data_IF_104043051817
#
_entry.id   IF_104043051817
#
_cell.length_a   1.000
_cell.length_b   1.000
_cell.length_c   1.000
_cell.angle_alpha   90.00
_cell.angle_beta   90.00
_cell.angle_gamma   90.00
#
_symmetry.space_group_name_H-M   'P 1'
#
loop_
_entity.id
_entity.type
_entity.pdbx_description
1 polymer ?
#
# COMPACT_ATOMS: atom_id res chain seq x y z
N UNK A 1 3.79 14.44 2.61
CA UNK A 1 4.86 13.56 3.05
C UNK A 1 4.51 12.59 4.09
N UNK A 2 4.63 13.43 5.49
CA UNK A 2 4.59 12.43 6.58
C UNK A 2 3.14 12.93 7.78
N UNK A 3 2.78 12.63 8.70
CA UNK A 3 1.85 12.96 9.57
C UNK A 3 0.82 12.13 8.96
N UNK A 4 -0.86 12.63 9.15
CA UNK A 4 -2.03 11.82 8.25
C UNK A 4 -1.64 10.91 7.19
N UNK A 5 -2.68 9.81 6.70
CA UNK A 5 -2.21 8.88 6.06
C UNK A 5 -2.22 9.43 4.56
N UNK A 6 -3.40 10.92 4.41
CA UNK A 6 -3.50 11.21 3.35
C UNK A 6 -2.27 12.19 3.00
N UNK A 7 -1.57 12.48 3.91
CA UNK A 7 0.26 13.08 4.10
C UNK A 7 0.71 12.34 3.79
N UNK A 8 0.87 11.73 4.10
CA UNK A 8 1.99 10.11 3.75
C UNK A 8 1.84 9.73 1.95
N UNK A 9 0.65 9.63 1.88
CA UNK A 9 0.17 8.74 0.55
C UNK A 9 0.08 10.23 -0.43
N UNK A 10 0.44 10.96 -0.39
CA UNK A 10 1.22 12.59 -1.42
C UNK A 10 2.01 12.15 -2.24
N UNK A 11 3.20 11.34 -1.69
CA UNK A 11 4.45 11.09 -2.45
C UNK A 11 4.38 10.08 -3.94
N UNK A 12 3.64 8.68 -2.98
CA UNK A 12 3.17 7.70 -3.82
C UNK A 12 2.51 8.29 -4.80
N UNK A 13 1.39 8.92 -4.62
CA UNK A 13 0.32 9.71 -5.90
C UNK A 13 1.17 10.10 -6.59
N UNK A 14 1.56 11.54 -6.42
CA UNK A 14 2.84 12.00 -7.56
C UNK A 14 3.29 11.28 -8.15
N UNK A 15 4.15 10.42 -7.75
CA UNK A 15 5.24 9.20 -8.32
C UNK A 15 3.86 8.39 -9.08
N UNK A 16 2.68 8.05 -8.94
CA UNK A 16 2.00 7.44 -9.73
C UNK A 16 1.43 8.41 -11.18
N UNK A 17 0.85 9.61 -10.39
CA UNK A 17 0.29 10.52 -11.71
C UNK A 17 1.62 10.79 -12.52
N UNK A 18 2.71 11.05 -12.36
CA UNK A 18 3.85 10.86 -13.05
C UNK A 18 4.16 10.06 -14.07
N UNK A 19 3.93 8.62 -13.48
CA UNK A 19 4.20 7.31 -14.11
C UNK A 19 2.91 7.29 -15.37
N UNK A 20 1.69 7.30 -14.77
CA UNK A 20 0.26 7.28 -15.73
C UNK A 20 0.64 8.45 -16.89
N UNK A 21 0.90 9.59 -16.97
CA UNK A 21 1.41 10.47 -18.03
C UNK A 21 2.04 10.02 -19.04
N UNK A 22 3.00 9.36 -18.75
CA UNK A 22 3.85 8.67 -19.48
C UNK A 22 3.53 7.38 -20.21
N UNK A 23 2.80 6.63 -19.29
CA UNK A 23 2.50 5.32 -19.69
C UNK A 23 1.21 4.81 -20.43
N UNK A 24 1.56 4.21 -21.82
CA UNK A 24 -0.23 4.09 -22.05
C UNK A 24 -1.15 3.63 -21.48
N UNK A 25 -2.05 4.38 -22.03
CA UNK A 25 -3.87 4.39 -21.26
C UNK A 25 -4.11 2.92 -21.09
N UNK A 26 -4.28 2.22 -22.01
CA UNK A 26 -4.47 1.24 -21.96
C UNK A 26 -3.85 -0.09 -21.77
N UNK A 27 -2.63 0.33 -20.85
CA UNK A 27 -1.65 -1.00 -20.00
C UNK A 27 -1.99 -0.77 -18.50
N UNK A 28 -2.16 -1.78 -17.76
CA UNK A 28 -2.29 -1.57 -16.46
C UNK A 28 -1.14 -0.96 -15.66
N UNK A 29 -1.49 -0.26 -14.52
CA UNK A 29 -0.44 -0.22 -13.59
C UNK A 29 -0.90 -0.58 -12.13
N UNK A 30 -0.06 -1.22 -11.73
CA UNK A 30 0.01 -2.08 -10.25
C UNK A 30 0.40 -0.93 -9.12
N UNK A 31 0.46 -1.03 -7.91
CA UNK A 31 0.72 -0.40 -6.81
C UNK A 31 1.20 -1.55 -5.95
N UNK A 32 2.20 -1.88 -5.33
CA UNK A 32 2.34 -2.77 -4.28
C UNK A 32 2.54 -2.31 -3.38
N UNK A 33 1.78 -2.40 -2.25
CA UNK A 33 1.64 -1.84 -0.77
C UNK A 33 2.05 -3.22 0.52
N UNK A 34 2.78 -2.53 1.24
CA UNK A 34 2.91 -3.18 2.46
C UNK A 34 1.52 -3.07 3.65
N UNK A 35 0.63 -4.17 3.62
CA UNK A 35 -0.69 -4.32 4.56
C UNK A 35 -0.08 -3.88 6.36
N UNK A 36 0.93 -4.37 6.04
CA UNK A 36 1.18 -4.72 8.08
C UNK A 36 2.84 -4.55 8.17
N UNK A 37 3.00 -3.48 8.78
CA UNK A 37 4.63 -3.71 8.86
C UNK A 37 4.53 -4.17 10.40
N UNK A 38 4.08 -4.32 11.27
CA UNK A 38 4.48 -5.01 12.33
C UNK A 38 5.01 -4.40 13.96
N UNK A 39 5.07 -3.14 13.49
CA UNK A 39 5.28 -1.96 14.18
C UNK A 39 4.46 -1.35 15.20
N UNK A 40 3.30 -1.79 15.01
CA UNK A 40 1.87 -0.81 15.21
C UNK A 40 1.72 0.55 14.74
N UNK A 41 1.39 1.11 16.03
CA UNK A 41 1.11 2.82 15.10
C UNK A 41 2.10 3.64 14.38
N UNK A 42 3.20 3.13 14.63
CA UNK A 42 4.52 3.80 14.01
C UNK A 42 4.99 3.19 12.85
N UNK A 43 3.98 2.19 12.11
CA UNK A 43 4.30 1.80 10.62
C UNK A 43 2.54 1.52 10.19
N UNK A 44 2.17 1.05 8.93
CA UNK A 44 1.45 0.54 8.61
C UNK A 44 0.19 0.09 8.90
N UNK A 45 -0.59 0.04 9.56
CA UNK A 45 -1.76 -0.66 10.09
C UNK A 45 -2.43 -2.15 9.01
N UNK A 46 -3.34 -3.01 9.01
CA UNK A 46 -4.09 -2.90 7.83
C UNK A 46 -5.24 -2.46 8.14
N UNK A 47 -6.05 -1.21 8.95
CA UNK A 47 -6.69 -0.20 8.22
C UNK A 47 -5.88 0.52 7.51
N UNK A 48 -4.80 1.13 7.94
CA UNK A 48 -4.37 1.96 6.99
C UNK A 48 -4.42 1.53 5.46
N UNK A 49 -3.88 0.59 5.44
CA UNK A 49 -4.19 -0.66 4.21
C UNK A 49 -5.11 -0.54 3.30
N UNK A 50 -6.47 -0.60 3.76
CA UNK A 50 -7.65 -0.11 3.63
C UNK A 50 -7.97 1.18 3.04
N UNK A 51 -7.14 2.01 3.79
CA UNK A 51 -7.39 3.70 3.55
C UNK A 51 -6.04 3.97 2.16
N UNK A 52 -5.42 3.01 2.13
CA UNK A 52 -4.15 3.42 1.31
C UNK A 52 -4.95 2.54 -0.13
N UNK A 53 -5.45 1.85 -0.02
CA UNK A 53 -6.03 0.94 -1.41
C UNK A 53 -7.13 1.72 -1.99
N UNK A 54 -8.04 2.95 -1.18
CA UNK A 54 -9.20 4.11 -1.44
C UNK A 54 -8.70 4.75 -1.63
N UNK A 55 -7.76 5.33 -1.53
CA UNK A 55 -7.15 6.13 -2.30
C UNK A 55 -5.89 5.66 -3.32
N UNK A 56 -5.31 4.77 -3.71
CA UNK A 56 -5.24 4.47 -4.77
C UNK A 56 -6.15 4.05 -6.05
N UNK A 57 -7.36 3.78 -5.43
CA UNK A 57 -8.46 3.24 -6.44
C UNK A 57 -9.35 4.77 -7.10
N UNK A 58 -9.26 5.64 -5.81
CA UNK A 58 -9.19 7.21 -6.08
C UNK A 58 -8.43 8.01 -7.27
N UNK A 59 -7.37 7.58 -7.07
CA UNK A 59 -5.85 8.27 -7.62
C UNK A 59 -5.94 7.26 -9.16
N UNK A 60 -6.97 6.18 -9.87
CA UNK A 60 -6.84 5.70 -10.87
C UNK A 60 -6.28 4.40 -11.06
N UNK A 61 -5.39 3.91 -9.98
CA UNK A 61 -4.61 2.62 -9.92
C UNK A 61 -5.71 1.25 -10.62
N UNK A 62 -5.36 0.70 -11.55
CA UNK A 62 -5.94 0.00 -11.99
C UNK A 62 -5.68 -2.01 -10.57
N UNK A 63 -4.98 -2.01 -10.09
CA UNK A 63 -4.30 -3.32 -9.86
C UNK A 63 -3.39 -2.86 -8.14
N UNK A 64 -4.30 -3.01 -6.89
CA UNK A 64 -3.74 -2.87 -5.65
C UNK A 64 -3.09 -4.14 -5.00
N UNK A 65 -1.63 -4.27 -5.60
CA UNK A 65 -0.86 -5.55 -5.12
C UNK A 65 -0.17 -5.24 -3.57
N UNK A 66 -1.20 -6.72 -2.64
CA UNK A 66 -1.02 -6.92 -1.48
C UNK A 66 -0.10 -7.37 -0.88
N UNK A 67 0.83 -7.18 -0.24
CA UNK A 67 2.13 -7.52 0.61
C UNK A 67 1.89 -7.08 1.73
N UNK A 68 3.20 -7.83 2.76
CA UNK A 68 3.48 -7.20 4.24
C UNK A 68 5.29 -6.86 4.79
N UNK A 69 4.86 -5.67 5.70
CA UNK A 69 6.38 -6.04 6.41
C UNK A 69 7.59 -5.93 5.30
N UNK A 70 8.71 -6.62 5.90
CA UNK A 70 10.22 -6.24 5.88
C UNK A 70 10.08 -4.61 5.59
N UNK A 71 9.99 -3.96 6.25
CA UNK A 71 9.97 -2.15 6.41
C UNK A 71 10.49 -1.98 7.33
N UNK A 72 10.90 -2.82 8.61
CA UNK A 72 11.72 -2.57 10.14
C UNK A 72 12.28 -3.93 10.56
N UNK A 73 13.22 -3.93 11.11
CA UNK A 73 13.72 -4.85 11.87
C UNK A 73 13.27 -4.59 13.45
N UNK A 74 12.11 -3.94 13.34
CA UNK A 74 11.33 -4.63 15.04
C UNK A 74 10.18 -4.82 14.41
N UNK A 75 10.06 -5.32 13.28
CA UNK A 75 8.65 -5.91 13.31
C UNK A 75 8.61 -7.29 13.93
N UNK A 76 7.11 -7.41 14.13
CA UNK A 76 7.15 -9.03 14.72
C UNK A 76 6.39 -10.05 13.85
N UNK A 77 6.05 -10.10 12.75
CA UNK A 77 5.40 -11.16 11.89
C UNK A 77 5.15 -12.14 12.71
N UNK A 78 3.95 -12.66 12.33
CA UNK A 78 3.00 -13.92 13.20
C UNK A 78 3.32 -14.74 11.87
N UNK A 79 3.99 -15.62 11.36
CA UNK A 79 4.00 -16.64 9.89
C UNK A 79 3.11 -17.82 10.41
N UNK A 80 2.56 -18.42 9.31
CA UNK A 80 1.92 -19.60 9.41
C UNK A 80 1.52 -19.49 8.06
N UNK A 81 0.60 -21.49 7.66
CA UNK A 81 0.01 -21.21 6.31
C UNK A 81 -0.66 -20.42 5.87
N UNK A 82 -0.94 -19.82 4.75
CA UNK A 82 -1.46 -18.74 4.22
C UNK A 82 -1.00 -17.32 4.75
N UNK A 83 -0.22 -17.26 5.06
CA UNK A 83 0.94 -16.22 5.13
C UNK A 83 0.64 -14.91 4.17
N UNK A 84 0.43 -13.74 4.66
CA UNK A 84 -0.22 -12.25 3.97
C UNK A 84 -1.42 -12.64 3.63
N UNK A 85 -1.94 -13.84 2.79
CA UNK A 85 -3.25 -13.66 2.10
C UNK A 85 -4.62 -13.25 3.20
N UNK A 86 -4.64 -13.48 4.11
CA UNK A 86 -6.06 -12.58 5.00
C UNK A 86 -5.86 -10.96 4.34
N UNK A 87 -5.16 -10.35 4.45
CA UNK A 87 -4.70 -8.91 4.43
C UNK A 87 -5.70 -8.85 2.91
N UNK A 88 -5.52 -9.59 1.84
CA UNK A 88 -6.07 -9.06 0.48
C UNK A 88 -7.62 -9.07 0.15
N UNK A 89 -8.34 -10.16 1.33
CA UNK A 89 -9.47 -10.09 1.89
C UNK A 89 -10.80 -9.15 1.95
N UNK A 90 -9.89 -7.73 2.53
CA UNK A 90 -11.06 -6.61 3.16
C UNK A 90 -10.92 -5.57 2.16
#
# INVERSE_FOLDING_TARGET
>A
YGGSLENRMRYPLEIFHAVRAVWPAEKPISMRISANDWVGIEGVTPADAVGIAKLLRKAGVDLCDVSAGQTSIAAKPVYGRMFQTPFSDR
#
